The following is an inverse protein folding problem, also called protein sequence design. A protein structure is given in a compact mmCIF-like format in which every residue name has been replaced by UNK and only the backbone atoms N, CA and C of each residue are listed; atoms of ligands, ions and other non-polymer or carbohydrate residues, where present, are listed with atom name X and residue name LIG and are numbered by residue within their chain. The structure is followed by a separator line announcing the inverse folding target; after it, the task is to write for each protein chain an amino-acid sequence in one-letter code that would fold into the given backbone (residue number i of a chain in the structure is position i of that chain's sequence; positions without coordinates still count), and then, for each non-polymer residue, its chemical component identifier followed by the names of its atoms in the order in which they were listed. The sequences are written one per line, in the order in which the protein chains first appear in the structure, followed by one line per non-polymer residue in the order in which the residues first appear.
data_IF_161039234173
#
_entry.id   IF_161039234173
#
_cell.length_a   1.000
_cell.length_b   1.000
_cell.length_c   1.000
_cell.angle_alpha   90.00
_cell.angle_beta   90.00
_cell.angle_gamma   90.00
#
_symmetry.space_group_name_H-M   'P 1'
#
loop_
_entity.id
_entity.type
_entity.pdbx_description
1 polymer ?
#
# COMPACT_ATOMS: atom_id res chain seq x y z
N UNK A 1 1.63 -1.86 -7.73
CA UNK A 1 2.82 -2.62 -7.97
C UNK A 1 2.70 -3.90 -7.56
N UNK A 2 2.67 -4.16 -6.41
CA UNK A 2 2.54 -5.74 -6.06
C UNK A 2 1.45 -6.40 -5.16
N UNK A 3 0.80 -5.38 -4.57
CA UNK A 3 -0.77 -6.04 -3.94
C UNK A 3 -1.96 -5.81 -4.77
N UNK A 4 -1.39 -7.32 -5.61
CA UNK A 4 -2.68 -7.85 -5.97
C UNK A 4 -4.01 -8.40 -5.61
N UNK A 5 -5.26 -7.99 -5.86
CA UNK A 5 -5.96 -7.73 -5.53
C UNK A 5 -7.45 -8.42 -6.71
N UNK A 6 -8.54 -9.44 -6.64
CA UNK A 6 -9.45 -9.64 -7.36
C UNK A 6 -9.89 -8.21 -7.99
N UNK A 7 -10.26 -8.20 -9.65
CA UNK A 7 -11.01 -7.24 -9.87
C UNK A 7 -12.45 -6.37 -8.84
N UNK A 8 -13.27 -6.78 -8.60
CA UNK A 8 -14.35 -6.40 -8.13
C UNK A 8 -13.80 -5.82 -6.35
N UNK A 9 -12.22 -6.24 -6.09
CA UNK A 9 -12.21 -5.46 -4.60
C UNK A 9 -11.41 -3.98 -5.22
N UNK A 10 -10.67 -4.51 -6.85
CA UNK A 10 -9.98 -3.10 -7.31
C UNK A 10 -11.02 -2.34 -7.18
N UNK A 11 -12.21 -2.48 -7.84
CA UNK A 11 -13.43 -1.55 -8.52
C UNK A 11 -13.59 -1.19 -7.10
N UNK A 12 -14.71 -1.20 -6.28
CA UNK A 12 -14.62 -1.10 -4.74
C UNK A 12 -13.77 -0.27 -4.24
N UNK A 13 -12.43 -1.05 -4.32
CA UNK A 13 -11.37 0.41 -3.29
C UNK A 13 -11.49 1.61 -4.19
N UNK A 14 -11.21 1.61 -5.62
CA UNK A 14 -10.99 2.73 -7.01
C UNK A 14 -12.11 3.90 -7.04
N UNK A 15 -13.56 2.96 -6.38
CA UNK A 15 -15.11 3.60 -6.54
C UNK A 15 -14.64 4.88 -5.15
N UNK A 16 -14.43 3.94 -3.51
CA UNK A 16 -14.02 4.84 -2.79
C UNK A 16 -13.24 5.90 -2.81
N UNK A 17 -11.56 5.58 -3.52
CA UNK A 17 -10.56 6.38 -3.41
C UNK A 17 -9.70 6.13 -4.99
N UNK A 18 -10.39 6.80 -5.79
CA UNK A 18 -9.63 6.72 -7.31
C UNK A 18 -8.57 6.58 -7.51
N UNK A 19 -7.29 7.68 -6.40
CA UNK A 19 -5.30 7.13 -6.61
C UNK A 19 -5.43 6.24 -5.90
N UNK A 20 -6.21 5.11 -5.43
CA UNK A 20 -5.72 3.53 -5.10
C UNK A 20 -5.79 2.70 -6.03
N UNK A 21 -6.35 3.02 -7.45
CA UNK A 21 -6.75 2.02 -8.61
C UNK A 21 -5.21 2.23 -9.06
N UNK A 22 -4.52 0.70 -9.49
CA UNK A 22 -3.46 0.10 -9.83
C UNK A 22 -3.22 -1.41 -10.28
N UNK A 23 -2.35 -1.48 -11.08
CA UNK A 23 -2.30 -2.68 -11.63
C UNK A 23 -0.69 -3.42 -11.04
N UNK A 24 -0.20 -4.49 -11.25
CA UNK A 24 0.78 -5.43 -10.65
C UNK A 24 1.86 -4.78 -11.49
N UNK A 25 2.78 -5.13 -11.46
CA UNK A 25 3.66 -5.05 -12.31
C UNK A 25 4.10 -5.96 -13.51
N UNK A 26 3.02 -7.35 -12.68
CA UNK A 26 2.90 -8.84 -13.91
C UNK A 26 1.70 -8.03 -14.20
N UNK A 27 0.91 -7.08 -14.61
CA UNK A 27 -0.16 -7.11 -15.46
C UNK A 27 -1.82 -7.31 -14.92
N UNK A 28 -2.12 -7.94 -13.40
CA UNK A 28 -2.99 -7.96 -12.81
C UNK A 28 -3.75 -7.20 -11.91
N UNK A 29 -4.94 -6.99 -11.94
CA UNK A 29 -5.78 -6.09 -11.13
C UNK A 29 -4.79 -6.07 -9.34
N UNK A 30 -4.75 -4.46 -8.90
CA UNK A 30 -3.67 -4.31 -7.97
C UNK A 30 -4.78 -2.83 -7.29
N UNK A 31 -4.47 -3.12 -5.66
CA UNK A 31 -4.50 -1.56 -5.24
C UNK A 31 -2.96 -0.96 -4.73
N UNK A 32 -3.09 0.53 -4.87
CA UNK A 32 -2.48 1.36 -4.53
C UNK A 32 -2.47 2.15 -3.11
N UNK A 33 -2.33 1.16 -1.80
CA UNK A 33 -2.70 1.81 -0.34
C UNK A 33 -1.87 3.14 -0.25
N UNK A 34 -0.45 2.90 -0.72
CA UNK A 34 -0.28 4.44 0.00
C UNK A 34 -0.54 5.58 -1.02
N UNK A 35 -0.83 5.63 -2.65
CA UNK A 35 -1.50 6.40 -3.06
C UNK A 35 -2.71 6.95 -2.51
N UNK A 36 -3.31 5.95 -2.43
CA UNK A 36 -4.57 6.40 -1.39
C UNK A 36 -4.64 6.97 -0.32
N UNK A 37 -3.89 6.85 0.06
CA UNK A 37 -3.70 7.39 2.10
C UNK A 37 -3.05 8.66 1.61
N UNK A 38 -2.09 8.94 0.64
CA UNK A 38 -1.74 10.07 -0.01
C UNK A 38 -2.40 11.22 0.06
N UNK A 39 -3.46 10.61 -0.96
CA UNK A 39 -4.53 11.50 -1.73
C UNK A 39 -5.36 11.79 -0.99
N UNK A 40 -6.15 11.05 0.44
CA UNK A 40 -6.63 11.47 1.46
C UNK A 40 -6.31 12.25 2.15
N UNK A 41 -4.50 12.53 2.82
CA UNK A 41 -3.71 13.49 3.39
C UNK A 41 -3.68 14.43 2.65
N UNK A 42 -3.87 14.43 1.44
CA UNK A 42 -3.91 16.14 0.80
C UNK A 42 -4.78 16.68 0.98
N UNK A 43 -5.91 16.46 0.65
CA UNK A 43 -7.61 16.52 0.95
C UNK A 43 -7.48 16.91 2.49
N UNK A 44 -7.07 16.55 3.39
CA UNK A 44 -7.34 16.55 4.97
C UNK A 44 -5.98 18.26 4.68
N UNK A 45 -5.51 18.90 3.90
CA UNK A 45 -4.02 19.22 4.29
C UNK A 45 -2.90 19.10 4.24
N UNK A 46 -2.73 17.73 5.10
CA UNK A 46 -1.37 17.67 5.48
C UNK A 46 -0.58 17.34 4.45
N UNK A 47 0.64 18.16 4.05
CA UNK A 47 1.16 18.30 3.09
C UNK A 47 3.12 18.31 3.35
N UNK A 48 3.32 17.75 4.61
CA UNK A 48 4.56 17.46 5.02
C UNK A 48 4.29 16.04 5.47
N UNK A 49 4.70 14.49 4.15
CA UNK A 49 4.41 13.44 4.13
C UNK A 49 5.74 12.97 2.86
N UNK A 50 6.23 11.75 3.61
CA UNK A 50 7.11 10.91 2.87
C UNK A 50 6.52 9.70 1.94
N UNK A 51 7.10 9.62 1.26
CA UNK A 51 6.31 7.81 0.35
C UNK A 51 7.81 7.12 0.60
N UNK A 52 7.42 6.01 1.32
CA UNK A 52 8.82 4.89 1.37
C UNK A 52 8.85 4.38 0.30
N UNK A 53 10.18 4.03 -0.47
CA UNK A 53 10.16 3.62 -1.35
C UNK A 53 10.15 1.86 -1.40
N UNK A 54 9.67 1.74 -0.03
CA UNK A 54 9.99 -0.05 0.30
C UNK A 54 8.27 -0.66 0.18
N UNK A 55 8.87 -1.70 -0.56
CA UNK A 55 7.63 -2.61 -1.20
C UNK A 55 8.03 -4.33 0.29
N UNK A 56 7.39 -4.03 1.19
CA UNK A 56 7.26 -5.70 1.80
C UNK A 56 7.79 -6.83 1.28
N UNK A 57 7.16 -7.02 0.15
CA UNK A 57 6.77 -7.92 -0.95
C UNK A 57 8.46 -8.37 -1.66
N UNK A 58 8.91 -7.28 -1.88
CA UNK A 58 10.22 -7.12 -2.98
C UNK A 58 11.59 -7.39 -2.13
N UNK A 59 11.12 -6.53 -0.42
CA UNK A 59 12.39 -6.06 0.26
C UNK A 59 12.53 -7.35 0.83
N UNK A 60 13.56 -7.79 1.09
CA UNK A 60 14.50 -9.19 1.82
C UNK A 60 14.52 -8.72 3.15
N UNK A 61 14.31 -7.53 3.80
CA UNK A 61 14.92 -7.00 4.77
C UNK A 61 13.34 -7.01 5.90
N UNK A 62 12.24 -7.63 5.10
CA UNK A 62 10.85 -7.24 5.19
C UNK A 62 10.14 -8.36 5.35
N UNK A 63 9.39 -8.35 6.51
CA UNK A 63 7.99 -9.62 6.56
C UNK A 63 7.20 -9.49 5.50
N UNK A 64 7.11 -10.52 5.12
CA UNK A 64 5.55 -10.58 3.97
C UNK A 64 4.91 -11.58 3.97
N UNK A 65 3.61 -11.63 3.98
CA UNK A 65 2.48 -12.60 4.61
C UNK A 65 2.05 -12.61 3.31
N UNK A 66 2.27 -12.14 2.10
CA UNK A 66 1.89 -12.07 0.64
C UNK A 66 3.39 -12.65 -0.07
N UNK A 67 4.38 -13.05 0.73
CA UNK A 67 5.61 -13.76 -0.17
C UNK A 67 5.53 -14.45 0.76
N UNK A 68 5.63 -14.79 2.12
CA UNK A 68 5.98 -15.89 2.78
C UNK A 68 4.88 -16.66 3.47
N UNK A 69 4.04 -16.09 3.55
CA UNK A 69 2.63 -16.82 4.16
C UNK A 69 3.04 -16.91 5.79
N UNK A 70 3.67 -18.16 5.71
CA UNK A 70 4.18 -18.01 7.68
C UNK A 70 5.67 -17.22 7.86
N UNK A 71 4.94 -16.07 8.19
CA UNK A 71 6.07 -14.97 8.50
C UNK A 71 5.64 -14.54 9.97
N UNK A 72 6.86 -13.40 10.50
CA UNK A 72 6.77 -12.26 11.27
C UNK A 72 5.89 -11.64 11.33
N UNK A 73 5.82 -10.64 12.26
CA UNK A 73 5.33 -9.10 11.74
C UNK A 73 6.48 -7.87 12.41
N UNK A 74 6.34 -6.58 11.46
CA UNK A 74 7.02 -5.56 11.84
C UNK A 74 6.11 -4.59 12.56
N UNK A 75 6.29 -3.69 13.15
CA UNK A 75 6.00 -2.55 14.21
C UNK A 75 6.05 -1.24 13.99
N UNK A 76 5.30 -0.44 13.81
CA UNK A 76 5.53 1.37 13.67
C UNK A 76 5.45 1.53 14.91
N UNK A 77 6.39 2.58 15.44
CA UNK A 77 6.75 3.14 17.06
C UNK A 77 6.85 4.52 16.52
N UNK A 78 5.48 5.11 17.31
CA UNK A 78 6.10 6.95 17.51
C UNK A 78 6.04 7.18 18.74
N UNK A 79 5.94 8.12 19.45
CA UNK A 79 6.06 8.90 20.80
C UNK A 79 6.98 9.84 20.82
N UNK A 80 6.18 10.94 21.63
CA UNK A 80 7.05 11.98 21.85
C UNK A 80 7.67 11.35 23.75
N UNK A 81 9.13 12.58 23.66
CA UNK A 81 9.24 12.14 25.05
C UNK A 81 8.81 12.98 26.23
#
# INVERSE_FOLDING_TARGET
RCYEVPEAMRAEVAAAEPAAHAETSWGTPAVDVSAGVHAQLDRLGVRDREQSPVCTRESDDHFSYRRDRSTGRLAGYVWLD
#
